data_IF_533753910572
#
_entry.id   IF_533753910572
#
_cell.length_a   1.000
_cell.length_b   1.000
_cell.length_c   1.000
_cell.angle_alpha   90.00
_cell.angle_beta   90.00
_cell.angle_gamma   90.00
#
_symmetry.space_group_name_H-M   'P 1'
#
loop_
_entity.id
_entity.type
_entity.pdbx_description
1 polymer ?
#
# COMPACT_ATOMS: atom_id res chain seq x y z
N UNK A 1 -38.90 -20.00 21.22
CA UNK A 1 -37.95 -19.12 20.73
C UNK A 1 -39.01 -17.98 19.94
N UNK A 2 -39.11 -16.86 20.54
CA UNK A 2 -40.21 -16.21 19.98
C UNK A 2 -38.84 -15.05 19.03
N UNK A 3 -38.35 -15.99 17.64
CA UNK A 3 -37.48 -15.12 16.61
C UNK A 3 -37.79 -13.81 16.26
N UNK A 4 -39.34 -13.56 16.03
CA UNK A 4 -39.71 -12.42 15.46
C UNK A 4 -39.54 -10.86 16.44
N UNK A 5 -39.28 -11.55 18.51
CA UNK A 5 -39.30 -10.17 18.98
C UNK A 5 -37.58 -10.04 19.41
N UNK A 6 -36.74 -11.53 18.94
CA UNK A 6 -35.38 -10.84 18.79
C UNK A 6 -34.54 -10.28 17.72
N UNK A 7 -35.29 -10.35 16.41
CA UNK A 7 -35.40 -9.93 15.23
C UNK A 7 -35.53 -8.19 15.54
N UNK A 8 -36.34 -7.73 15.90
CA UNK A 8 -36.51 -6.20 16.38
C UNK A 8 -35.80 -5.74 17.20
N UNK A 9 -35.17 -6.44 18.28
CA UNK A 9 -33.76 -5.93 18.66
C UNK A 9 -32.46 -5.81 18.30
N UNK A 10 -32.62 -6.86 16.53
CA UNK A 10 -31.26 -6.42 16.36
C UNK A 10 -31.41 -4.96 15.31
N UNK A 11 -30.25 -4.23 14.95
CA UNK A 11 -30.19 -3.00 14.24
C UNK A 11 -30.15 -4.06 12.77
N UNK A 12 -31.59 -3.39 12.40
CA UNK A 12 -32.03 -3.99 11.15
C UNK A 12 -31.49 -2.19 10.66
N UNK A 13 -30.67 -3.06 9.31
CA UNK A 13 -30.08 -1.85 8.27
C UNK A 13 -31.55 -1.20 8.23
N UNK A 14 -31.29 0.04 7.98
CA UNK A 14 -32.22 1.03 7.31
C UNK A 14 -32.02 1.44 6.25
N UNK A 15 -33.15 1.06 4.79
CA UNK A 15 -32.59 0.93 3.82
C UNK A 15 -32.62 2.61 3.72
N UNK A 16 -33.27 3.46 4.20
CA UNK A 16 -33.51 4.80 3.77
C UNK A 16 -32.65 5.59 4.45
N UNK A 17 -31.75 5.24 5.49
CA UNK A 17 -30.46 5.69 5.84
C UNK A 17 -29.29 5.46 5.45
N UNK A 18 -29.15 5.02 4.43
CA UNK A 18 -28.20 3.96 3.75
C UNK A 18 -27.42 5.16 2.65
N UNK A 19 -26.53 5.83 2.57
CA UNK A 19 -26.09 6.43 0.75
C UNK A 19 -26.03 5.59 -0.20
N UNK A 20 -26.83 4.21 0.01
CA UNK A 20 -26.77 3.18 -0.84
C UNK A 20 -27.47 3.79 -2.22
N UNK A 21 -27.87 3.33 -3.55
CA UNK A 21 -28.36 3.82 -4.53
C UNK A 21 -29.48 4.65 -4.62
N UNK A 22 -29.59 5.69 -4.69
CA UNK A 22 -30.53 6.62 -4.29
C UNK A 22 -31.70 6.91 -5.52
N UNK A 23 -31.55 6.24 -6.95
CA UNK A 23 -32.91 6.10 -7.61
C UNK A 23 -33.21 4.78 -8.21
N UNK A 24 -34.08 4.87 -8.80
CA UNK A 24 -35.14 3.96 -9.14
C UNK A 24 -34.07 3.20 -10.06
N UNK A 25 -33.59 3.61 -11.46
CA UNK A 25 -32.47 3.13 -12.16
C UNK A 25 -31.36 2.06 -11.80
N UNK A 26 -30.82 2.70 -10.32
CA UNK A 26 -29.82 2.09 -10.05
C UNK A 26 -30.53 0.61 -9.28
N UNK A 27 -31.48 0.53 -8.74
CA UNK A 27 -32.34 -0.30 -8.33
C UNK A 27 -32.80 -1.34 -9.61
N UNK A 28 -33.09 -0.79 -10.60
CA UNK A 28 -33.97 -1.53 -11.80
C UNK A 28 -32.54 -2.00 -12.86
N UNK A 29 -31.34 -1.76 -12.37
CA UNK A 29 -29.93 -2.45 -12.97
C UNK A 29 -30.11 -3.45 -12.44
N UNK A 30 -30.15 -3.65 -11.12
CA UNK A 30 -29.90 -5.03 -9.98
C UNK A 30 -31.25 -6.10 -10.37
N UNK A 31 -31.85 -5.61 -11.06
CA UNK A 31 -32.82 -6.65 -11.49
C UNK A 31 -32.84 -7.29 -13.15
N UNK A 32 -31.76 -6.89 -13.94
CA UNK A 32 -31.88 -7.60 -14.95
C UNK A 32 -30.88 -9.23 -14.07
N UNK A 33 -31.43 -10.11 -15.53
CA UNK A 33 -30.57 -11.52 -14.98
C UNK A 33 -29.05 -11.14 -14.75
N UNK A 34 -28.52 -12.26 -13.93
CA UNK A 34 -27.59 -11.77 -12.98
C UNK A 34 -26.12 -12.18 -13.93
N UNK A 35 -26.49 -13.31 -15.17
CA UNK A 35 -25.51 -13.24 -16.17
C UNK A 35 -25.19 -11.64 -17.20
N UNK A 36 -26.20 -11.10 -17.01
CA UNK A 36 -26.19 -9.95 -18.09
C UNK A 36 -25.65 -8.67 -17.15
N UNK A 37 -25.78 -8.41 -15.67
CA UNK A 37 -25.14 -7.72 -14.98
C UNK A 37 -23.70 -7.89 -14.80
N UNK A 38 -23.55 -9.42 -15.11
CA UNK A 38 -21.95 -10.00 -14.71
C UNK A 38 -20.99 -9.09 -16.14
N UNK A 39 -21.79 -9.72 -16.97
CA UNK A 39 -21.05 -9.12 -18.46
C UNK A 39 -20.76 -7.57 -18.76
N UNK A 40 -22.08 -7.01 -17.92
CA UNK A 40 -21.89 -5.26 -17.92
C UNK A 40 -20.84 -4.93 -16.81
N UNK A 41 -21.11 -5.55 -15.43
CA UNK A 41 -20.29 -5.53 -14.35
C UNK A 41 -18.54 -5.56 -14.65
N UNK A 42 -17.74 -6.82 -15.27
CA UNK A 42 -16.79 -7.06 -15.18
C UNK A 42 -16.31 -7.08 -16.92
N UNK A 43 -17.12 -5.89 -18.07
CA UNK A 43 -16.96 -6.04 -19.13
C UNK A 43 -15.24 -5.83 -19.83
N UNK A 44 -14.78 -6.25 -20.38
CA UNK A 44 -13.57 -5.92 -20.79
C UNK A 44 -13.59 -4.94 -21.71
N UNK A 45 -12.58 -3.16 -21.39
CA UNK A 45 -12.48 -2.41 -21.73
C UNK A 45 -12.90 -1.00 -20.96
N UNK A 46 -13.40 -1.74 -19.61
CA UNK A 46 -13.63 -0.48 -18.24
C UNK A 46 -12.38 -0.95 -17.64
N UNK A 47 -11.43 -1.00 -17.95
CA UNK A 47 -10.10 -0.87 -17.06
C UNK A 47 -9.82 0.33 -16.51
N UNK A 48 -10.03 1.39 -17.14
CA UNK A 48 -10.11 2.42 -17.36
C UNK A 48 -11.07 3.14 -16.37
N UNK A 49 -11.87 2.36 -15.90
CA UNK A 49 -13.15 3.42 -14.84
C UNK A 49 -12.60 2.67 -13.64
N UNK A 50 -12.38 4.20 -12.57
CA UNK A 50 -11.89 4.21 -11.58
C UNK A 50 -12.99 4.18 -10.25
N UNK A 51 -13.20 3.04 -9.10
CA UNK A 51 -14.15 3.18 -8.13
C UNK A 51 -13.77 4.11 -7.42
N UNK A 52 -15.51 4.28 -7.16
CA UNK A 52 -15.35 5.67 -6.24
C UNK A 52 -15.14 5.16 -4.67
N UNK A 53 -14.88 4.26 -4.59
CA UNK A 53 -14.56 3.64 -2.78
C UNK A 53 -13.99 4.60 -2.20
N UNK A 54 -12.83 4.79 -2.78
CA UNK A 54 -11.89 5.76 -1.79
C UNK A 54 -11.68 7.35 -2.42
N UNK A 55 -13.15 7.41 -3.23
CA UNK A 55 -13.00 8.77 -3.70
C UNK A 55 -12.78 9.99 -2.73
N UNK A 56 -11.64 11.08 -3.17
CA UNK A 56 -11.90 12.16 -2.10
C UNK A 56 -10.91 11.88 -1.26
N UNK A 57 -10.23 10.72 -1.29
CA UNK A 57 -9.27 10.64 -0.31
C UNK A 57 -8.09 10.66 -1.44
N UNK A 58 -6.76 11.35 -0.53
CA UNK A 58 -5.43 11.79 -1.46
C UNK A 58 -4.36 11.04 -0.27
N UNK A 59 -3.10 10.15 -1.19
CA UNK A 59 -2.50 9.40 -0.26
C UNK A 59 -1.02 9.58 -0.62
N UNK A 60 -0.48 9.82 0.19
CA UNK A 60 1.20 10.44 -0.51
C UNK A 60 1.99 9.24 -0.62
N UNK A 61 2.89 9.09 -1.19
CA UNK A 61 3.96 7.69 -1.40
C UNK A 61 5.24 7.92 -1.37
N UNK A 62 5.94 7.62 -0.41
CA UNK A 62 7.41 7.75 -0.52
C UNK A 62 8.33 6.24 -0.51
N UNK A 63 7.67 5.27 -1.04
CA UNK A 63 7.38 3.88 -1.36
C UNK A 63 8.74 3.63 -1.95
N UNK A 64 9.25 2.44 -1.86
CA UNK A 64 10.23 1.84 -3.49
C UNK A 64 10.48 0.63 -2.84
N UNK A 65 10.28 -0.36 -4.29
CA UNK A 65 10.37 -1.81 -4.64
C UNK A 65 8.79 -1.91 -4.80
N UNK A 66 8.67 -3.10 -4.23
CA UNK A 66 7.16 -4.03 -3.96
C UNK A 66 6.05 -3.89 -2.31
N UNK A 67 7.02 -3.78 -1.46
CA UNK A 67 6.70 -3.94 -0.14
C UNK A 67 5.12 -3.24 0.01
N UNK A 68 5.33 -1.79 0.24
CA UNK A 68 4.69 -0.55 0.82
C UNK A 68 4.15 0.14 -0.59
N UNK A 69 4.68 0.19 -1.62
CA UNK A 69 4.45 0.74 -2.70
C UNK A 69 2.69 0.09 -3.08
N UNK A 70 2.62 -1.72 -2.75
CA UNK A 70 1.87 -2.64 -3.40
C UNK A 70 0.13 -1.81 -2.56
N UNK A 71 0.81 -1.47 -1.33
CA UNK A 71 -0.28 -0.87 0.00
C UNK A 71 -1.09 0.23 -0.62
N UNK A 72 0.20 1.21 -1.74
CA UNK A 72 -0.70 2.37 -2.34
C UNK A 72 -1.55 1.88 -3.49
N UNK A 73 -0.91 1.04 -4.33
CA UNK A 73 -1.26 1.08 -5.63
C UNK A 73 -3.09 0.56 -5.19
N UNK A 74 -2.75 -0.33 -4.33
CA UNK A 74 -4.56 -0.86 -3.49
C UNK A 74 -5.46 0.35 -3.10
N UNK A 75 -4.42 1.47 -2.73
CA UNK A 75 -5.31 2.70 -2.43
C UNK A 75 -5.72 2.93 -3.92
N UNK A 76 -5.18 3.26 -4.78
CA UNK A 76 -4.89 3.78 -5.72
C UNK A 76 -6.41 3.34 -6.88
N UNK A 77 -5.87 1.73 -6.86
CA UNK A 77 -7.48 0.53 -7.58
C UNK A 77 -8.73 1.16 -6.92
N UNK A 78 -8.82 1.49 -5.71
CA UNK A 78 -10.05 1.29 -4.91
C UNK A 78 -10.62 3.17 -4.90
N UNK A 79 -9.45 4.18 -6.00
CA UNK A 79 -10.18 5.15 -6.40
C UNK A 79 -9.90 6.26 -5.35
N UNK A 80 -8.39 5.86 -4.37
CA UNK A 80 -7.30 7.00 -3.69
C UNK A 80 -6.74 7.96 -4.79
N UNK A 81 -6.36 9.36 -4.83
CA UNK A 81 -5.64 10.14 -5.73
C UNK A 81 -4.35 9.68 -5.03
N UNK A 82 -3.17 8.81 -5.40
CA UNK A 82 -2.23 7.98 -5.20
C UNK A 82 -1.01 9.06 -5.80
N UNK A 83 -0.37 9.81 -4.99
CA UNK A 83 0.97 11.24 -5.15
C UNK A 83 2.41 10.00 -4.94
N UNK A 84 2.95 9.80 -5.66
CA UNK A 84 4.34 9.22 -5.28
C UNK A 84 5.18 10.02 -5.98
N UNK A 85 6.09 10.43 -4.24
CA UNK A 85 7.35 11.16 -4.60
C UNK A 85 8.46 10.66 -4.48
N UNK A 86 9.36 10.95 -5.38
CA UNK A 86 10.40 10.19 -6.09
C UNK A 86 11.22 11.15 -5.84
N UNK A 87 12.85 10.24 -5.87
CA UNK A 87 14.04 11.29 -5.66
C UNK A 87 14.47 11.44 -6.96
N UNK A 88 14.50 12.94 -7.49
CA UNK A 88 15.38 13.22 -8.55
C UNK A 88 16.21 12.40 -9.20
N UNK A 89 16.30 11.97 -10.53
CA UNK A 89 17.37 10.93 -10.96
C UNK A 89 17.25 9.51 -10.88
N UNK A 90 17.10 9.37 -9.21
CA UNK A 90 17.29 8.00 -9.02
C UNK A 90 15.46 7.21 -9.26
N UNK A 91 14.61 7.61 -9.34
CA UNK A 91 13.67 7.23 -9.16
C UNK A 91 13.00 6.58 -8.03
N UNK A 92 12.10 5.65 -8.09
CA UNK A 92 11.95 3.97 -7.53
C UNK A 92 13.05 3.06 -8.31
N UNK A 93 13.56 2.74 -7.11
CA UNK A 93 14.99 1.33 -7.82
C UNK A 93 14.29 0.59 -8.92
N UNK A 94 12.99 0.28 -8.46
CA UNK A 94 12.45 -1.01 -9.37
C UNK A 94 11.89 -0.59 -10.84
N UNK A 95 12.35 0.99 -11.60
CA UNK A 95 12.48 1.55 -12.56
C UNK A 95 13.52 1.07 -13.12
N UNK A 96 14.44 0.50 -12.58
CA UNK A 96 16.05 -0.48 -13.03
C UNK A 96 15.94 -1.04 -13.38
N UNK A 97 15.35 -2.36 -12.58
CA UNK A 97 15.14 -4.04 -13.11
C UNK A 97 14.69 -4.30 -14.08
N UNK A 98 15.25 -5.78 -14.55
CA UNK A 98 15.03 -6.31 -15.64
C UNK A 98 13.66 -6.97 -15.73
N UNK A 99 13.30 -8.00 -16.03
CA UNK A 99 12.88 -7.36 -17.44
C UNK A 99 12.99 -6.32 -18.21
N UNK A 100 13.27 -5.99 -19.63
CA UNK A 100 12.67 -4.69 -20.54
C UNK A 100 13.32 -3.14 -20.20
N UNK A 101 14.71 -3.41 -18.97
CA UNK A 101 15.76 -2.08 -18.80
C UNK A 101 16.70 -2.83 -19.00
N UNK A 102 17.93 -1.59 -18.93
CA UNK A 102 18.93 -2.13 -18.32
C UNK A 102 19.29 -2.42 -17.08
N UNK A 103 19.70 -4.07 -16.56
CA UNK A 103 19.93 -4.41 -15.37
C UNK A 103 20.92 -3.54 -14.33
N UNK A 104 20.16 -3.05 -13.33
CA UNK A 104 21.00 -2.39 -12.55
C UNK A 104 21.44 -3.32 -11.17
N UNK A 105 22.74 -4.27 -11.36
CA UNK A 105 23.09 -5.24 -10.78
C UNK A 105 24.21 -4.55 -9.79
N UNK A 106 23.49 -3.76 -8.01
CA UNK A 106 24.12 -3.43 -6.98
C UNK A 106 25.13 -5.03 -6.44
N UNK A 107 26.30 -4.73 -5.90
CA UNK A 107 27.36 -4.07 -6.11
C UNK A 107 28.23 -4.01 -7.86
N UNK A 108 27.66 -4.90 -8.58
CA UNK A 108 28.26 -5.82 -9.61
C UNK A 108 28.49 -4.28 -10.86
N UNK A 109 27.95 -3.32 -11.16
CA UNK A 109 28.01 -1.99 -11.53
C UNK A 109 27.29 -1.05 -11.08
N UNK A 110 27.45 0.12 -11.28
CA UNK A 110 26.66 1.60 -10.45
C UNK A 110 26.22 1.95 -11.84
N UNK A 111 26.12 2.04 -12.68
CA UNK A 111 25.05 3.04 -13.97
C UNK A 111 24.09 2.28 -13.89
N UNK A 112 22.67 3.24 -13.30
CA UNK A 112 21.93 3.57 -13.62
C UNK A 112 21.39 3.68 -14.95
N UNK A 113 20.28 3.02 -15.23
CA UNK A 113 19.29 3.74 -16.88
C UNK A 113 19.43 4.54 -16.90
N UNK A 114 19.24 5.06 -17.70
CA UNK A 114 18.86 7.31 -17.91
C UNK A 114 17.47 7.02 -18.33
N UNK A 115 16.91 5.86 -19.28
CA UNK A 115 15.73 5.67 -19.33
C UNK A 115 15.21 4.17 -19.24
N UNK A 116 13.53 3.88 -19.41
CA UNK A 116 13.24 2.66 -19.13
C UNK A 116 12.57 2.75 -17.95
N UNK A 117 11.47 2.16 -17.86
CA UNK A 117 10.83 1.67 -16.86
C UNK A 117 10.49 -0.08 -17.01
N UNK A 118 11.50 -0.86 -16.04
CA UNK A 118 10.88 -1.86 -15.40
C UNK A 118 10.16 -2.61 -15.36
N UNK A 119 9.51 -3.74 -15.61
CA UNK A 119 7.99 -4.06 -15.86
C UNK A 119 7.75 -4.71 -13.78
N UNK A 120 8.58 -4.25 -13.29
CA UNK A 120 8.33 -4.64 -11.95
C UNK A 120 8.20 -3.21 -11.17
N UNK A 121 8.43 -2.60 -11.85
CA UNK A 121 7.41 -1.06 -11.51
C UNK A 121 6.11 -0.90 -11.56
N UNK A 122 5.49 -1.29 -12.99
CA UNK A 122 4.14 -1.18 -13.30
C UNK A 122 3.84 -1.98 -12.79
N UNK A 123 3.86 -3.15 -12.05
CA UNK A 123 3.12 -3.82 -11.51
C UNK A 123 2.69 -3.41 -9.92
N UNK A 124 3.71 -3.09 -9.13
CA UNK A 124 3.76 -2.22 -8.07
C UNK A 124 3.36 -0.89 -7.59
N UNK A 125 2.88 -0.35 -8.94
CA UNK A 125 2.47 1.53 -8.56
C UNK A 125 1.64 2.00 -9.98
N UNK A 126 0.37 0.92 -9.97
CA UNK A 126 -0.36 1.19 -10.90
C UNK A 126 -0.78 2.04 -10.48
N UNK A 127 -1.81 2.91 -11.34
CA UNK A 127 -2.29 4.06 -11.02
C UNK A 127 -2.07 5.45 -10.19
N UNK A 128 -0.54 5.52 -10.15
CA UNK A 128 -0.42 6.56 -9.20
C UNK A 128 -0.35 7.79 -10.21
N UNK A 129 0.42 8.81 -9.21
CA UNK A 129 0.73 10.22 -10.27
C UNK A 129 2.02 10.28 -9.62
N UNK A 130 2.87 10.99 -10.35
CA UNK A 130 4.52 10.77 -9.93
C UNK A 130 4.68 12.27 -10.19
N UNK A 131 5.53 12.43 -8.81
CA UNK A 131 6.48 14.11 -8.74
C UNK A 131 7.86 13.66 -8.21
N UNK A 132 9.04 14.10 -9.11
CA UNK A 132 10.08 14.26 -8.18
C UNK A 132 10.17 15.55 -7.07
N UNK A 133 11.21 15.10 -6.21
CA UNK A 133 10.85 16.45 -5.01
C UNK A 133 12.43 15.61 -4.36
N UNK A 134 13.48 16.67 -3.72
CA UNK A 134 14.59 16.59 -3.10
C UNK A 134 13.98 16.00 -1.87
N UNK A 135 13.92 16.02 -0.65
CA UNK A 135 13.64 16.02 0.46
C UNK A 135 14.46 16.93 1.58
N UNK A 136 15.86 16.75 0.58
CA UNK A 136 16.63 17.70 1.82
C UNK A 136 17.00 19.03 1.33
N UNK A 137 16.17 19.44 0.15
CA UNK A 137 16.28 20.70 0.07
C UNK A 137 15.41 22.33 0.57
N UNK A 138 15.63 22.69 1.00
CA UNK A 138 14.69 23.69 2.16
C UNK A 138 13.32 24.60 1.37
N UNK A 139 13.10 24.70 0.17
CA UNK A 139 12.38 24.96 -0.62
C UNK A 139 11.69 23.54 -1.53
N UNK A 140 11.76 22.41 -1.38
CA UNK A 140 11.13 21.53 -1.55
C UNK A 140 10.42 20.71 -0.32
N UNK A 141 10.96 20.89 1.07
CA UNK A 141 10.63 20.39 2.43
C UNK A 141 8.87 21.88 2.41
N UNK A 142 9.32 22.97 1.93
CA UNK A 142 8.11 23.44 2.18
C UNK A 142 6.87 23.22 1.18
N UNK A 143 7.46 22.53 -0.01
CA UNK A 143 6.36 22.22 -1.05
C UNK A 143 6.30 20.60 -0.22
N UNK A 144 6.78 19.44 0.02
CA UNK A 144 6.16 19.03 0.94
C UNK A 144 5.25 18.78 2.19
N UNK A 145 5.18 19.73 2.77
CA UNK A 145 4.42 20.48 3.88
C UNK A 145 3.35 20.92 3.27
N UNK A 146 3.24 21.37 2.19
CA UNK A 146 2.19 21.85 1.69
C UNK A 146 1.45 20.58 1.31
N UNK A 147 2.15 19.80 0.18
CA UNK A 147 0.89 18.22 0.18
C UNK A 147 0.81 17.44 1.32
N UNK A 148 1.29 17.68 2.47
CA UNK A 148 0.82 16.92 3.47
C UNK A 148 -0.24 17.26 4.33
N UNK A 149 -0.53 19.00 3.75
CA UNK A 149 -1.95 19.97 4.65
C UNK A 149 -2.64 19.62 4.02
N UNK A 150 -2.70 18.67 2.81
CA UNK A 150 -3.72 18.89 1.59
C UNK A 150 -3.64 17.17 1.55
N UNK A 151 -3.31 16.57 2.22
CA UNK A 151 -3.27 14.95 2.15
C UNK A 151 -3.69 14.21 2.95
N UNK A 152 -4.42 13.37 3.15
CA UNK A 152 -4.88 12.28 4.13
C UNK A 152 -4.16 11.10 5.02
N UNK A 153 -2.69 11.28 4.13
CA UNK A 153 -2.08 10.04 4.53
C UNK A 153 -0.86 10.10 3.93
N UNK A 154 0.48 9.25 4.13
CA UNK A 154 1.88 9.21 3.85
C UNK A 154 1.62 7.50 3.92
N UNK A 155 2.49 6.90 2.81
CA UNK A 155 3.61 5.59 3.35
C UNK A 155 5.21 5.76 3.30
N UNK A 156 6.01 5.82 3.94
CA UNK A 156 7.25 5.25 3.58
C UNK A 156 7.56 4.32 4.08
N UNK A 157 8.79 3.87 3.22
CA UNK A 157 9.36 2.45 4.08
C UNK A 157 10.83 3.01 3.97
N UNK A 158 11.49 4.31 3.95
CA UNK A 158 12.73 4.21 4.49
C UNK A 158 13.52 3.09 5.74
N UNK A 159 14.56 3.41 6.12
CA UNK A 159 15.42 3.27 7.32
C UNK A 159 15.31 3.80 8.33
N UNK A 160 14.51 3.32 9.73
CA UNK A 160 14.29 3.81 10.69
C UNK A 160 15.04 5.00 11.14
N UNK A 161 13.90 6.51 11.45
CA UNK A 161 14.54 7.48 12.41
C UNK A 161 15.06 8.15 10.46
N UNK A 162 14.91 7.97 9.79
CA UNK A 162 15.26 8.78 8.75
C UNK A 162 14.70 9.65 8.16
N UNK A 163 13.25 9.57 8.15
CA UNK A 163 12.40 10.83 8.33
C UNK A 163 11.97 11.57 9.52
N UNK A 164 12.31 11.31 10.68
CA UNK A 164 12.33 11.98 12.22
C UNK A 164 13.80 12.74 11.86
N UNK A 165 14.49 12.84 10.94
CA UNK A 165 15.89 12.89 11.21
C UNK A 165 15.87 13.90 9.97
N UNK A 166 14.80 14.48 9.01
CA UNK A 166 14.43 15.15 8.33
C UNK A 166 13.67 16.31 9.02
N UNK A 167 12.71 16.02 9.63
CA UNK A 167 11.76 16.62 9.72
C UNK A 167 10.38 16.38 9.63
N UNK A 168 10.20 15.30 9.05
CA UNK A 168 8.96 14.32 8.11
C UNK A 168 8.38 13.24 8.44
N UNK A 169 8.76 13.11 9.82
CA UNK A 169 8.43 11.56 10.59
C UNK A 169 7.34 12.12 11.02
N UNK A 170 6.43 10.57 11.62
CA UNK A 170 4.91 11.11 12.06
C UNK A 170 4.83 12.18 12.88
N UNK A 171 5.60 12.42 14.11
CA UNK A 171 5.86 13.68 14.99
C UNK A 171 5.75 14.83 14.86
N UNK A 172 6.26 15.22 13.82
CA UNK A 172 6.80 15.92 12.84
C UNK A 172 5.39 16.91 12.34
N UNK A 173 4.70 15.77 11.29
CA UNK A 173 3.99 16.08 10.35
C UNK A 173 2.26 16.35 11.42
N UNK A 174 2.31 15.52 12.26
CA UNK A 174 0.84 15.34 13.06
C UNK A 174 0.53 17.17 13.65
N UNK A 175 1.72 17.78 14.12
CA UNK A 175 1.86 19.15 14.25
C UNK A 175 1.19 20.18 13.21
N UNK A 176 1.40 19.56 11.77
CA UNK A 176 0.75 20.09 10.31
C UNK A 176 -0.72 19.58 10.12
N UNK A 177 -0.95 18.25 10.36
CA UNK A 177 -2.12 17.77 9.92
C UNK A 177 -2.46 16.54 10.63
N UNK A 178 -3.60 17.11 12.46
CA UNK A 178 -3.39 16.25 13.59
C UNK A 178 -4.31 14.86 12.95
N UNK A 179 -4.83 15.27 11.39
CA UNK A 179 -5.41 13.72 10.74
C UNK A 179 -5.18 12.90 9.77
N UNK A 180 -3.55 13.25 9.92
CA UNK A 180 -2.96 12.46 8.73
C UNK A 180 -2.39 11.15 9.85
N UNK A 181 -2.61 10.71 8.60
CA UNK A 181 -2.27 8.66 8.76
C UNK A 181 -1.20 8.68 8.05
N UNK A 182 0.24 8.05 8.54
CA UNK A 182 1.28 7.80 8.37
C UNK A 182 1.56 6.20 8.28
N UNK A 183 1.91 5.85 7.94
CA UNK A 183 2.41 4.27 7.31
C UNK A 183 4.05 4.64 7.24
N UNK A 184 4.67 3.88 7.94
CA UNK A 184 6.30 2.96 8.30
C UNK A 184 6.14 2.31 7.53
N UNK A 185 6.49 1.44 6.91
CA UNK A 185 7.11 0.08 6.49
C UNK A 185 8.71 -0.44 6.37
N UNK A 186 8.46 -1.36 7.52
CA UNK A 186 9.74 -1.53 7.89
C UNK A 186 10.02 -3.48 7.83
N UNK A 187 11.73 -3.66 7.02
CA UNK A 187 11.63 -5.29 7.58
C UNK A 187 11.43 -5.71 8.73
N UNK A 188 12.26 -5.36 9.81
CA UNK A 188 12.23 -6.00 11.14
C UNK A 188 11.68 -5.07 12.30
N UNK A 189 10.76 -4.69 11.82
CA UNK A 189 9.74 -3.74 12.53
C UNK A 189 10.73 -2.76 13.61
N UNK A 190 9.97 -1.94 14.47
CA UNK A 190 10.90 -1.76 15.73
C UNK A 190 11.00 -2.75 16.82
N UNK A 191 12.15 -2.95 17.31
CA UNK A 191 12.49 -3.49 18.44
C UNK A 191 14.03 -3.52 18.24
N UNK A 192 14.49 -4.83 19.11
CA UNK A 192 15.87 -5.24 19.82
C UNK A 192 16.66 -5.74 18.79
N UNK A 193 15.80 -6.22 17.28
CA UNK A 193 16.36 -7.02 16.26
C UNK A 193 16.48 -5.90 15.23
N UNK A 194 16.77 -5.12 14.85
CA UNK A 194 17.01 -4.19 13.77
C UNK A 194 18.05 -4.42 13.00
N UNK A 195 17.82 -5.37 12.05
CA UNK A 195 19.20 -5.68 11.14
C UNK A 195 19.16 -4.26 9.61
N UNK A 196 19.20 -3.49 10.09
CA UNK A 196 19.50 -2.95 8.69
C UNK A 196 18.13 -2.83 7.66
N UNK A 197 18.45 -2.78 6.52
CA UNK A 197 17.64 -2.67 5.57
C UNK A 197 17.46 -4.26 5.39
N UNK A 198 16.04 -3.98 4.53
CA UNK A 198 15.32 -5.59 4.42
C UNK A 198 14.83 -5.66 2.70
N UNK A 199 14.65 -7.04 1.73
CA UNK A 199 14.33 -7.41 1.09
C UNK A 199 13.65 -8.90 1.16
N UNK A 200 12.38 -9.27 1.06
CA UNK A 200 11.56 -10.51 0.96
C UNK A 200 12.14 -11.72 1.39
N UNK A 201 13.34 -11.76 0.39
CA UNK A 201 14.50 -12.82 0.90
C UNK A 201 14.79 -12.85 2.51
N UNK A 202 15.26 -11.79 2.86
CA UNK A 202 15.26 -11.70 4.45
C UNK A 202 14.60 -12.06 5.01
N UNK A 203 13.34 -11.16 4.65
CA UNK A 203 12.20 -11.71 5.70
C UNK A 203 11.61 -12.66 5.54
N UNK A 204 11.78 -13.66 4.74
CA UNK A 204 11.47 -14.70 4.36
C UNK A 204 11.75 -15.72 5.37
N UNK A 205 13.45 -16.01 5.47
CA UNK A 205 14.37 -16.34 6.05
C UNK A 205 14.35 -15.96 7.31
N UNK A 206 14.27 -14.82 7.69
CA UNK A 206 14.43 -14.38 9.72
C UNK A 206 13.11 -14.67 10.37
N UNK A 207 11.81 -14.84 9.18
CA UNK A 207 10.48 -15.10 9.57
C UNK A 207 10.23 -16.61 9.60
N UNK A 208 11.02 -17.74 9.47
CA UNK A 208 11.23 -18.63 9.02
C UNK A 208 10.24 -19.45 8.23
N UNK A 209 8.99 -18.63 6.86
CA UNK A 209 8.80 -19.48 6.13
C UNK A 209 9.47 -20.13 4.92
N UNK A 210 11.30 -19.69 4.55
CA UNK A 210 12.12 -20.37 4.19
C UNK A 210 12.36 -21.62 5.05
N UNK A 211 12.18 -21.87 5.63
CA UNK A 211 12.89 -23.37 6.41
C UNK A 211 11.87 -24.06 6.38
N UNK A 212 10.39 -23.91 6.39
CA UNK A 212 9.24 -24.56 6.14
C UNK A 212 8.94 -24.98 4.45
N UNK A 213 9.94 -24.40 3.67
CA UNK A 213 9.31 -24.26 2.20
C UNK A 213 10.70 -25.25 1.60
N UNK A 214 9.64 -26.04 0.69
CA UNK A 214 10.94 -26.66 -0.59
C UNK A 214 11.13 -28.00 0.05
N UNK A 215 11.91 -28.39 -0.81
CA UNK A 215 11.67 -30.58 -0.44
C UNK A 215 12.37 -30.28 0.80
N UNK A 216 11.93 -31.88 1.53
CA UNK A 216 12.21 -32.10 2.70
C UNK A 216 13.89 -32.74 2.64
N UNK A 217 14.97 -33.00 3.62
CA UNK A 217 16.06 -33.27 3.78
C UNK A 217 16.59 -34.67 3.42
N UNK A 218 15.38 -35.29 3.67
CA UNK A 218 15.47 -36.98 3.05
C UNK A 218 14.98 -36.93 1.55
N UNK A 219 14.54 -36.36 1.03
CA UNK A 219 14.96 -35.95 -0.88
C UNK A 219 16.04 -35.12 -1.10
N UNK A 220 16.90 -35.09 -0.30
CA UNK A 220 17.83 -34.27 -0.91
C UNK A 220 17.82 -32.57 -0.67
N UNK A 221 16.30 -32.31 -0.23
CA UNK A 221 16.19 -31.17 -0.13
C UNK A 221 16.64 -30.00 0.78
N UNK A 222 16.73 -28.68 0.60
CA UNK A 222 17.10 -27.89 1.39
C UNK A 222 15.70 -26.56 1.67
N UNK A 223 16.10 -25.64 3.26
CA UNK A 223 15.40 -24.42 2.85
C UNK A 223 15.61 -23.86 1.67
N UNK A 224 14.27 -23.09 0.90
CA UNK A 224 14.51 -22.22 -0.18
C UNK A 224 13.61 -21.49 0.04
N UNK A 225 13.55 -20.11 -0.63
CA UNK A 225 12.75 -18.80 -0.70
C UNK A 225 11.89 -19.44 -1.52
N UNK A 226 10.39 -18.86 -1.35
CA UNK A 226 9.47 -18.81 -2.00
C UNK A 226 9.52 -18.15 -3.33
N UNK A 227 8.63 -18.79 -4.53
CA UNK A 227 9.14 -18.07 -5.86
C UNK A 227 9.00 -16.77 -6.06
N UNK A 228 7.63 -16.37 -5.84
CA UNK A 228 7.78 -15.05 -6.20
C UNK A 228 8.21 -14.05 -4.73
N UNK A 229 7.73 -12.72 -4.28
CA UNK A 229 8.18 -11.85 -3.45
C UNK A 229 6.53 -11.73 -2.41
N UNK A 230 6.10 -12.89 -1.97
CA UNK A 230 5.07 -13.05 -1.62
C UNK A 230 4.64 -12.46 -0.16
N UNK A 231 5.90 -12.31 0.63
CA UNK A 231 5.65 -11.85 1.94
C UNK A 231 5.76 -10.00 1.28
N UNK A 232 6.54 -9.38 0.34
CA UNK A 232 6.14 -8.10 0.21
C UNK A 232 4.21 -7.90 -0.27
N UNK A 233 3.81 -8.41 -1.16
CA UNK A 233 2.67 -8.92 -1.36
C UNK A 233 1.73 -8.72 -0.56
N UNK A 234 1.70 -10.21 0.44
CA UNK A 234 0.55 -9.91 1.40
C UNK A 234 0.95 -9.12 2.51
N UNK A 235 2.09 -8.37 2.75
CA UNK A 235 2.25 -7.28 3.41
C UNK A 235 1.77 -5.74 3.29
N UNK A 236 1.67 -5.58 1.98
CA UNK A 236 1.18 -4.65 1.46
C UNK A 236 -0.40 -4.42 1.50
N UNK A 237 -1.01 -5.40 1.55
CA UNK A 237 -2.52 -5.95 1.52
C UNK A 237 -2.71 -5.85 2.94
N UNK A 238 -1.97 -6.20 4.12
CA UNK A 238 -2.39 -5.92 4.86
C UNK A 238 -2.38 -4.53 5.71
N UNK A 239 -1.42 -3.82 5.07
CA UNK A 239 -0.69 -2.24 5.04
C UNK A 239 -2.23 -1.75 4.52
N UNK A 240 -2.55 -1.73 3.52
CA UNK A 240 -3.64 -1.51 3.32
C UNK A 240 -4.76 -1.33 4.41
N UNK A 241 -5.19 -2.93 4.81
CA UNK A 241 -6.29 -3.08 5.19
C UNK A 241 -6.06 -2.34 6.84
N UNK A 242 -5.03 -1.65 7.09
CA UNK A 242 -5.11 -1.21 8.40
C UNK A 242 -5.00 0.55 7.97
N UNK A 243 -4.80 0.70 6.47
CA UNK A 243 -4.99 2.26 6.41
C UNK A 243 -6.40 2.47 6.50
N UNK A 244 -7.34 1.42 5.54
CA UNK A 244 -8.73 1.27 5.72
C UNK A 244 -9.59 1.30 7.16
N UNK A 245 -8.89 0.58 8.09
CA UNK A 245 -9.07 1.10 9.19
C UNK A 245 -8.56 2.30 10.27
N UNK A 246 -7.62 2.88 9.96
CA UNK A 246 -7.41 3.91 10.73
C UNK A 246 -7.98 5.34 9.51
N UNK A 247 -8.60 5.09 8.38
CA UNK A 247 -9.74 5.79 7.68
C UNK A 247 -10.84 6.08 8.39
N UNK A 248 -11.27 4.71 8.89
CA UNK A 248 -12.53 4.55 9.86
C UNK A 248 -12.29 5.07 11.08
N UNK A 249 -11.85 4.64 11.98
CA UNK A 249 -11.04 5.78 13.00
C UNK A 249 -10.97 7.09 12.93
N UNK A 250 -10.29 7.85 11.87
CA UNK A 250 -10.17 9.13 12.02
C UNK A 250 -11.60 9.55 11.46
N UNK A 251 -12.72 8.81 11.09
CA UNK A 251 -14.05 9.42 10.51
C UNK A 251 -14.65 9.41 12.09
N UNK A 252 -13.96 8.06 12.75
CA UNK A 252 -15.10 8.47 14.15
C UNK A 252 -14.81 9.70 15.51
N UNK A 253 -13.38 9.78 15.46
CA UNK A 253 -12.19 10.77 16.34
C UNK A 253 -11.93 12.34 15.36
N UNK A 254 -11.82 12.14 14.41
CA UNK A 254 -11.23 13.46 13.69
C UNK A 254 -9.58 13.49 13.47
N UNK A 255 -8.91 12.61 14.23
CA UNK A 255 -7.60 11.84 14.41
C UNK A 255 -6.82 11.30 13.44
N UNK A 256 -5.83 11.43 12.92
CA UNK A 256 -5.09 10.24 12.34
C UNK A 256 -4.08 9.68 13.72
N UNK A 257 -3.46 8.64 12.90
CA UNK A 257 -2.45 7.56 13.81
C UNK A 257 -1.69 7.09 12.76
N UNK A 258 -0.64 6.86 13.89
CA UNK A 258 0.77 5.93 13.00
C UNK A 258 0.30 4.31 12.70
N UNK A 259 1.17 3.93 11.67
CA UNK A 259 1.10 2.41 11.47
C UNK A 259 2.23 1.98 11.28
N UNK A 260 2.64 1.20 12.04
CA UNK A 260 3.88 0.17 11.90
C UNK A 260 3.54 -1.30 11.26
N UNK A 261 4.74 -1.21 9.92
CA UNK A 261 4.52 -2.64 9.94
C UNK A 261 5.85 -3.23 9.64
N UNK A 262 5.53 -4.20 9.46
CA UNK A 262 7.23 -5.13 10.15
C UNK A 262 6.75 -6.31 8.21
N UNK A 263 7.70 -6.53 7.36
CA UNK A 263 7.78 -7.83 6.54
C UNK A 263 8.01 -8.60 7.17
N UNK A 264 8.61 -9.42 8.34
CA UNK A 264 8.77 -10.41 9.12
C UNK A 264 7.39 -10.98 9.61
N UNK A 265 6.84 -9.87 9.96
CA UNK A 265 5.37 -10.24 10.76
C UNK A 265 4.36 -10.89 9.88
N UNK A 266 4.73 -10.51 8.47
CA UNK A 266 3.49 -10.79 7.38
C UNK A 266 3.80 -12.16 7.47
N UNK A 267 5.09 -12.53 6.84
CA UNK A 267 5.78 -14.24 7.09
C UNK A 267 5.57 -14.82 8.27
N UNK A 268 5.19 -14.43 9.49
CA UNK A 268 4.59 -15.25 10.09
C UNK A 268 3.05 -15.49 10.52
N UNK A 269 2.42 -14.94 9.77
CA UNK A 269 1.07 -14.96 9.82
C UNK A 269 0.01 -15.45 8.54
N UNK A 270 1.06 -15.69 7.38
CA UNK A 270 0.76 -16.44 5.88
C UNK A 270 1.14 -18.04 6.08
#
# INVERSE_FOLDING_TARGET
MDWEKELKKMKVCDFDELPGPKSKEELEEMKMPFEEYCKKAFDVGNEFVKPDALKGIRWLSTTMYIFTPHSVTNLAELGAECIKIEMPRMGDPMRHTSPFNEAYLYPLHDTRPMSGTGLGFTNANSNEYYITLDYHVPEAKRLYYNLVKMSDGLTECYRHGTFDRWKQGYRDLMEINPRFIYVWGGGFGYGPKIFGGSYDILGQAHAGLASVTGAHEDFGGHATKASNWCIDWYSGSQITTAILAALYYRNKTGLGTMIEFSQVQAATRC
#
